data_IF_396571856103
#
_entry.id   IF_396571856103
#
_cell.length_a   1.000
_cell.length_b   1.000
_cell.length_c   1.000
_cell.angle_alpha   90.00
_cell.angle_beta   90.00
_cell.angle_gamma   90.00
#
_symmetry.space_group_name_H-M   'P 1'
#
loop_
_entity.id
_entity.type
_entity.pdbx_description
1 polymer ?
#
# COMPACT_ATOMS: atom_id res chain seq x y z
N UNK A 1 66.22 -29.11 -11.75
CA UNK A 1 64.76 -29.28 -12.78
C UNK A 1 63.74 -29.36 -11.78
N UNK A 2 62.64 -28.20 -12.19
CA UNK A 2 61.80 -27.86 -11.22
C UNK A 2 60.45 -27.68 -11.95
N UNK A 3 58.99 -27.47 -11.75
CA UNK A 3 58.10 -28.10 -11.82
C UNK A 3 57.31 -27.49 -13.31
N UNK A 4 56.57 -28.20 -13.57
CA UNK A 4 55.59 -27.67 -14.76
C UNK A 4 54.57 -26.88 -14.50
N UNK A 5 53.95 -25.97 -14.41
CA UNK A 5 52.48 -25.47 -14.02
C UNK A 5 51.79 -25.82 -15.53
N UNK A 6 50.78 -26.06 -14.88
CA UNK A 6 49.47 -26.81 -16.16
C UNK A 6 48.51 -25.22 -16.08
N UNK A 7 48.65 -24.17 -16.26
CA UNK A 7 47.63 -23.61 -16.52
C UNK A 7 46.21 -23.73 -17.55
N UNK A 8 45.20 -23.83 -17.15
CA UNK A 8 44.13 -24.17 -17.36
C UNK A 8 43.03 -23.01 -17.72
N UNK A 9 43.24 -22.66 -19.79
CA UNK A 9 42.87 -21.59 -19.60
C UNK A 9 41.66 -21.42 -19.91
N UNK A 10 40.94 -20.32 -19.13
CA UNK A 10 39.17 -20.44 -18.77
C UNK A 10 38.43 -19.54 -20.30
N UNK A 11 37.84 -20.19 -21.08
CA UNK A 11 37.53 -19.85 -22.10
C UNK A 11 36.26 -19.22 -21.73
N UNK A 12 36.12 -17.84 -21.69
CA UNK A 12 34.94 -16.71 -21.45
C UNK A 12 34.20 -16.73 -22.63
N UNK A 13 32.88 -17.41 -22.90
CA UNK A 13 32.05 -17.52 -23.32
C UNK A 13 31.28 -16.04 -23.41
N UNK A 14 31.78 -15.10 -24.11
CA UNK A 14 30.65 -14.00 -24.12
C UNK A 14 29.31 -14.01 -24.49
N UNK A 15 28.36 -13.20 -24.31
CA UNK A 15 27.09 -13.76 -24.34
C UNK A 15 26.64 -12.03 -25.55
N UNK A 16 25.94 -12.72 -26.30
CA UNK A 16 25.04 -11.67 -27.63
C UNK A 16 24.73 -10.56 -26.51
N UNK A 17 25.29 -9.15 -27.42
CA UNK A 17 24.86 -8.13 -27.12
C UNK A 17 23.53 -7.84 -27.93
N UNK A 18 22.82 -7.64 -26.92
CA UNK A 18 21.24 -7.03 -27.50
C UNK A 18 21.00 -6.02 -28.05
N UNK A 19 20.90 -6.10 -29.37
CA UNK A 19 20.87 -4.88 -30.71
C UNK A 19 18.99 -4.42 -30.46
N UNK A 20 18.66 -3.17 -30.34
CA UNK A 20 17.81 -2.89 -30.20
C UNK A 20 17.60 -2.10 -32.07
N UNK A 21 16.41 -3.16 -32.68
CA UNK A 21 16.27 -2.13 -33.93
C UNK A 21 14.83 -0.81 -33.56
N UNK A 22 15.12 -0.06 -34.32
CA UNK A 22 13.76 0.63 -35.13
C UNK A 22 12.83 1.63 -34.19
N UNK A 23 13.06 2.70 -34.26
CA UNK A 23 13.23 3.94 -34.78
C UNK A 23 11.16 3.94 -35.16
N UNK A 24 10.31 4.18 -34.24
CA UNK A 24 8.91 4.94 -34.87
C UNK A 24 8.33 6.07 -34.17
N UNK A 25 8.59 7.42 -35.34
CA UNK A 25 7.92 8.77 -35.77
C UNK A 25 7.21 9.12 -34.38
N UNK A 26 7.69 10.28 -33.98
CA UNK A 26 6.57 11.52 -33.44
C UNK A 26 5.25 11.58 -34.01
N UNK A 27 3.97 11.35 -33.80
CA UNK A 27 2.87 11.80 -33.61
C UNK A 27 2.86 13.17 -32.83
N UNK A 28 3.41 14.09 -33.24
CA UNK A 28 2.94 15.58 -32.32
C UNK A 28 2.00 16.23 -33.03
N UNK A 29 0.39 15.53 -32.74
CA UNK A 29 -0.63 16.10 -33.08
C UNK A 29 -0.93 17.40 -32.76
N UNK A 30 -0.63 18.36 -33.54
CA UNK A 30 -1.15 19.70 -33.61
C UNK A 30 -2.70 19.85 -34.43
N UNK A 31 -3.44 20.26 -32.98
CA UNK A 31 -5.03 20.38 -33.11
C UNK A 31 -4.53 21.66 -33.69
N UNK A 32 -4.76 21.80 -35.09
CA UNK A 32 -5.14 23.13 -35.63
C UNK A 32 -6.86 23.38 -35.53
N UNK A 33 -7.03 24.53 -34.75
CA UNK A 33 -8.29 25.44 -34.59
C UNK A 33 -8.37 25.89 -36.03
N UNK A 34 -9.93 25.09 -36.69
CA UNK A 34 -10.52 25.90 -37.26
C UNK A 34 -11.87 26.85 -36.97
N UNK A 35 -11.82 27.90 -37.21
CA UNK A 35 -12.86 28.61 -36.55
C UNK A 35 -14.36 28.08 -37.11
N UNK A 36 -15.22 28.19 -36.29
CA UNK A 36 -16.38 28.32 -36.61
C UNK A 36 -17.41 28.89 -36.00
N UNK A 37 -17.85 30.17 -36.49
CA UNK A 37 -18.42 31.91 -36.67
C UNK A 37 -19.48 31.48 -35.46
N UNK A 38 -20.40 32.29 -34.43
CA UNK A 38 -21.39 32.13 -33.58
C UNK A 38 -22.36 31.44 -33.70
N UNK A 39 -22.80 31.13 -32.29
CA UNK A 39 -24.47 31.44 -31.64
C UNK A 39 -24.29 31.64 -30.80
N UNK A 40 -24.96 32.75 -29.86
CA UNK A 40 -25.78 32.77 -28.45
C UNK A 40 -24.87 32.32 -27.05
N UNK A 41 -24.57 33.80 -26.82
CA UNK A 41 -24.72 34.22 -25.72
C UNK A 41 -25.91 34.68 -25.25
N UNK A 42 -26.54 34.25 -23.99
CA UNK A 42 -27.55 35.03 -22.65
C UNK A 42 -27.09 35.60 -21.69
N UNK A 43 -26.83 37.09 -22.00
CA UNK A 43 -26.39 37.97 -20.76
C UNK A 43 -27.54 38.07 -19.97
N UNK A 44 -27.41 38.11 -18.74
CA UNK A 44 -28.43 38.70 -18.12
C UNK A 44 -27.50 38.75 -16.41
N UNK A 45 -27.16 39.62 -16.19
CA UNK A 45 -27.60 41.33 -15.47
C UNK A 45 -27.56 41.49 -14.16
N UNK A 46 -26.79 42.07 -13.67
CA UNK A 46 -26.38 42.57 -12.08
C UNK A 46 -27.53 43.32 -11.42
N UNK A 47 -28.11 43.60 -10.74
CA UNK A 47 -28.65 44.83 -9.71
C UNK A 47 -28.25 44.29 -8.58
N UNK A 48 -27.82 45.30 -8.44
CA UNK A 48 -27.49 45.86 -6.66
C UNK A 48 -28.35 45.96 -5.97
N UNK A 49 -28.23 45.72 -4.47
CA UNK A 49 -28.80 46.29 -3.63
C UNK A 49 -28.68 45.27 -2.37
N UNK A 50 -27.85 45.56 -1.13
CA UNK A 50 -27.84 47.12 -0.35
C UNK A 50 -26.92 47.00 0.48
N UNK A 51 -26.25 48.13 1.12
CA UNK A 51 -24.50 47.48 1.84
C UNK A 51 -25.77 47.96 3.54
N UNK A 52 -25.91 47.23 4.48
CA UNK A 52 -25.48 48.34 6.35
C UNK A 52 -24.58 46.89 6.76
N UNK A 53 -23.72 47.41 7.63
CA UNK A 53 -23.14 47.38 9.08
C UNK A 53 -22.95 45.83 9.72
N UNK A 54 -22.32 45.74 10.22
CA UNK A 54 -21.44 45.56 11.47
C UNK A 54 -22.20 45.11 12.63
N UNK A 55 -21.81 43.69 12.82
CA UNK A 55 -21.90 43.30 14.43
C UNK A 55 -21.23 41.95 14.38
N UNK A 56 -19.49 42.11 15.17
CA UNK A 56 -18.87 41.01 16.17
C UNK A 56 -20.33 41.10 17.05
N UNK A 57 -20.25 39.30 16.60
CA UNK A 57 -20.78 38.53 18.37
C UNK A 57 -20.08 37.51 18.20
N UNK A 58 -19.49 37.09 19.24
CA UNK A 58 -18.67 36.10 19.87
C UNK A 58 -20.54 35.14 20.62
N UNK A 59 -20.51 33.78 20.44
CA UNK A 59 -20.83 32.60 20.92
C UNK A 59 -21.12 31.96 19.82
N UNK A 60 -20.23 30.53 20.73
CA UNK A 60 -20.54 29.16 20.81
C UNK A 60 -21.55 28.84 21.70
N UNK A 61 -22.54 27.89 22.09
CA UNK A 61 -21.72 26.47 21.43
C UNK A 61 -23.25 25.49 20.62
N UNK A 62 -23.41 24.49 19.72
CA UNK A 62 -24.28 23.82 19.67
C UNK A 62 -24.42 23.18 18.47
N UNK A 63 -23.91 21.63 17.99
CA UNK A 63 -24.94 20.93 17.21
C UNK A 63 -25.48 21.07 16.10
N UNK A 64 -24.88 21.45 15.05
CA UNK A 64 -25.81 20.32 13.61
C UNK A 64 -24.72 20.61 12.70
N UNK A 65 -23.47 19.70 12.64
CA UNK A 65 -22.99 20.03 10.98
C UNK A 65 -23.87 18.73 9.84
N UNK A 66 -24.53 19.58 9.20
CA UNK A 66 -25.09 19.48 8.08
C UNK A 66 -24.81 18.84 6.85
N UNK A 67 -24.43 16.91 6.73
CA UNK A 67 -24.39 16.41 5.77
C UNK A 67 -24.31 16.97 4.25
N UNK A 68 -23.04 17.96 4.04
CA UNK A 68 -22.96 18.75 2.52
C UNK A 68 -23.32 17.43 1.22
N UNK A 69 -23.79 18.44 0.76
CA UNK A 69 -24.37 17.57 -1.12
C UNK A 69 -23.13 17.36 -1.22
N UNK A 70 -22.23 17.94 -1.12
CA UNK A 70 -20.57 17.76 -1.92
C UNK A 70 -20.14 16.20 -1.03
N UNK A 71 -20.53 16.08 -0.06
CA UNK A 71 -19.73 14.77 0.92
C UNK A 71 -20.58 13.47 0.65
N UNK A 72 -21.93 13.37 0.34
CA UNK A 72 -22.96 12.62 -0.65
C UNK A 72 -22.18 12.72 -1.63
N UNK A 73 -22.05 13.21 -2.31
CA UNK A 73 -21.54 12.86 -4.25
C UNK A 73 -20.16 12.16 -3.98
N UNK A 74 -19.22 12.64 -2.65
CA UNK A 74 -18.16 12.20 -2.40
C UNK A 74 -18.18 10.74 -2.42
N UNK A 75 -19.32 10.82 -1.20
CA UNK A 75 -19.53 8.58 -1.17
C UNK A 75 -20.06 7.65 -1.99
N UNK A 76 -20.71 8.78 -3.59
CA UNK A 76 -21.35 7.58 -4.40
C UNK A 76 -20.62 7.46 -5.57
N UNK A 77 -19.81 8.36 -5.78
CA UNK A 77 -18.36 7.59 -6.45
C UNK A 77 -17.75 7.07 -6.00
N UNK A 78 -17.44 6.34 -4.97
CA UNK A 78 -16.65 5.40 -4.85
C UNK A 78 -17.69 3.85 -4.86
N UNK A 79 -18.91 3.72 -5.43
CA UNK A 79 -19.80 2.73 -5.29
C UNK A 79 -19.48 1.91 -6.63
N UNK A 80 -18.60 2.07 -7.62
CA UNK A 80 -18.16 1.25 -8.59
C UNK A 80 -17.05 0.58 -9.20
N UNK A 81 -16.56 -0.08 -8.49
CA UNK A 81 -15.58 -0.90 -8.81
C UNK A 81 -15.63 -2.65 -8.73
N UNK A 82 -16.18 -2.98 -9.36
CA UNK A 82 -16.41 -4.75 -9.36
C UNK A 82 -15.59 -4.35 -10.63
N UNK A 83 -14.64 -5.30 -10.53
CA UNK A 83 -13.84 -5.93 -11.56
C UNK A 83 -12.18 -5.53 -11.75
N UNK A 84 -11.64 -5.07 -10.10
CA UNK A 84 -9.97 -4.91 -10.71
C UNK A 84 -9.62 -5.58 -10.49
N UNK A 85 -8.54 -6.37 -11.28
CA UNK A 85 -7.56 -7.35 -11.04
C UNK A 85 -6.76 -6.85 -9.94
N UNK A 86 -6.70 -5.60 -9.69
CA UNK A 86 -5.75 -4.96 -8.97
C UNK A 86 -6.56 -4.81 -7.41
N UNK A 87 -6.12 -5.50 -6.50
CA UNK A 87 -6.70 -5.64 -5.44
C UNK A 87 -5.62 -4.19 -4.14
N UNK A 88 -5.53 -2.89 -5.53
CA UNK A 88 -5.15 -1.80 -4.72
C UNK A 88 -6.09 -1.34 -3.82
N UNK A 89 -5.47 -1.19 -2.44
CA UNK A 89 -6.30 -0.10 -1.79
C UNK A 89 -6.15 1.09 -2.10
N UNK A 90 -7.17 2.20 -2.43
CA UNK A 90 -6.61 3.48 -2.61
C UNK A 90 -6.16 4.28 -1.98
N UNK A 91 -5.36 5.15 -2.12
CA UNK A 91 -4.60 5.95 -1.14
C UNK A 91 -5.45 6.53 -0.53
N UNK A 92 -6.54 7.43 -0.72
CA UNK A 92 -7.38 7.69 0.22
C UNK A 92 -7.81 7.01 1.80
N UNK A 93 -8.14 5.67 0.83
CA UNK A 93 -8.72 4.84 1.85
C UNK A 93 -7.42 4.12 3.12
N UNK A 94 -6.54 4.12 2.96
CA UNK A 94 -5.36 3.71 3.11
C UNK A 94 -4.92 5.08 4.13
N UNK A 95 -4.94 6.36 3.48
CA UNK A 95 -4.93 7.23 4.77
C UNK A 95 -5.74 7.38 5.62
N UNK A 96 -7.41 7.12 5.42
CA UNK A 96 -8.22 7.53 6.36
C UNK A 96 -8.17 6.26 7.48
N UNK A 97 -7.95 4.86 6.98
CA UNK A 97 -7.75 4.00 7.65
C UNK A 97 -6.25 3.98 8.69
N UNK A 98 -4.99 4.49 8.47
CA UNK A 98 -4.23 5.00 9.14
C UNK A 98 -4.31 6.19 10.29
N UNK A 99 -5.51 7.08 9.81
CA UNK A 99 -5.96 8.14 10.77
C UNK A 99 -6.30 7.40 11.75
N UNK A 100 -7.68 6.69 11.75
CA UNK A 100 -8.54 6.10 12.22
C UNK A 100 -7.73 5.42 13.83
N UNK A 101 -6.85 4.72 12.71
CA UNK A 101 -5.78 3.51 14.19
C UNK A 101 -5.06 4.78 14.85
N UNK A 102 -4.19 5.56 14.48
CA UNK A 102 -3.78 6.69 15.52
C UNK A 102 -4.89 7.75 16.29
N UNK A 103 -5.87 7.91 16.25
CA UNK A 103 -6.95 8.41 16.99
C UNK A 103 -7.60 7.09 17.53
N UNK A 104 -7.47 6.21 17.11
CA UNK A 104 -7.94 5.17 18.28
C UNK A 104 -6.75 4.78 19.75
N UNK A 105 -5.38 4.59 19.17
CA UNK A 105 -3.74 4.52 19.55
C UNK A 105 -3.92 5.99 20.62
N UNK A 106 -4.64 7.29 19.99
CA UNK A 106 -4.11 8.19 21.10
C UNK A 106 -5.14 7.97 22.25
N UNK A 107 -6.48 7.34 22.05
CA UNK A 107 -7.50 7.85 23.19
C UNK A 107 -7.09 6.74 23.72
N UNK A 108 -6.55 5.77 23.40
CA UNK A 108 -6.16 4.45 24.32
C UNK A 108 -4.74 4.45 25.20
N UNK A 109 -3.94 5.64 25.40
CA UNK A 109 -2.85 5.99 25.64
C UNK A 109 -1.87 5.45 25.23
N UNK A 110 -1.55 4.94 23.72
CA UNK A 110 -1.04 4.73 23.09
C UNK A 110 -0.65 3.15 22.68
N UNK A 111 -1.81 1.71 23.35
CA UNK A 111 -1.82 0.93 23.26
C UNK A 111 -2.96 0.12 22.43
N UNK A 112 -2.35 -0.09 21.02
CA UNK A 112 -3.90 -0.75 20.29
C UNK A 112 -5.05 -1.53 20.72
N UNK A 113 -5.92 -1.97 20.58
CA UNK A 113 -6.90 -3.48 21.32
C UNK A 113 -6.73 -3.56 19.78
N UNK A 114 -6.60 -5.66 19.53
CA UNK A 114 -7.41 -6.04 18.30
C UNK A 114 -8.82 -6.06 18.40
N UNK A 115 -9.24 -6.13 17.25
CA UNK A 115 -10.80 -5.86 17.17
C UNK A 115 -10.98 -7.25 16.40
N UNK A 116 -10.49 -7.75 16.11
CA UNK A 116 -10.81 -9.07 14.65
C UNK A 116 -9.83 -10.58 15.48
N UNK A 117 -8.65 -9.71 15.69
CA UNK A 117 -7.43 -10.75 16.03
C UNK A 117 -7.62 -11.12 17.37
N UNK A 118 -7.41 -12.46 17.88
CA UNK A 118 -7.32 -12.87 19.37
C UNK A 118 -5.97 -12.21 19.42
N UNK A 119 -5.63 -12.29 21.28
CA UNK A 119 -4.36 -11.59 21.84
C UNK A 119 -3.09 -12.80 21.29
N UNK A 120 -2.86 -13.49 21.03
CA UNK A 120 -1.87 -14.52 20.72
C UNK A 120 -1.79 -14.45 18.76
N UNK A 121 -3.51 -14.42 18.61
CA UNK A 121 -3.16 -13.86 17.29
C UNK A 121 -2.11 -13.26 16.61
N UNK A 122 -2.67 -11.73 16.87
CA UNK A 122 -2.38 -10.02 16.98
C UNK A 122 -0.87 -10.53 16.88
N UNK A 123 -0.32 -10.71 18.44
CA UNK A 123 1.31 -11.24 18.34
C UNK A 123 2.07 -11.94 16.98
N UNK A 124 1.43 -12.81 16.80
CA UNK A 124 1.57 -13.86 15.75
C UNK A 124 1.95 -12.71 13.83
N UNK A 125 0.56 -11.96 14.10
CA UNK A 125 0.68 -10.91 12.86
C UNK A 125 1.56 -10.15 13.41
N UNK A 126 1.69 -9.62 14.00
CA UNK A 126 3.04 -8.58 14.56
C UNK A 126 4.08 -9.31 14.05
N UNK A 127 5.00 -10.25 14.56
CA UNK A 127 5.98 -10.85 14.34
C UNK A 127 5.94 -11.56 12.42
N UNK A 128 4.95 -11.65 11.98
CA UNK A 128 5.24 -11.61 10.40
C UNK A 128 5.24 -10.39 10.05
N UNK A 129 4.82 -9.59 10.50
CA UNK A 129 4.93 -8.45 9.35
C UNK A 129 6.21 -7.77 9.43
N UNK A 130 6.84 -7.46 11.27
CA UNK A 130 8.19 -7.90 11.14
C UNK A 130 8.63 -8.64 10.29
N UNK A 131 8.60 -9.52 10.06
CA UNK A 131 9.92 -10.38 9.12
C UNK A 131 9.55 -10.28 7.72
N UNK A 132 8.36 -9.35 7.24
CA UNK A 132 8.29 -9.33 6.23
C UNK A 132 9.04 -8.05 5.92
N UNK A 133 8.84 -6.60 6.57
CA UNK A 133 8.73 -5.32 6.28
C UNK A 133 10.46 -5.19 8.32
N UNK A 134 11.29 -5.78 7.57
CA UNK A 134 12.48 -5.24 9.46
C UNK A 134 12.50 -3.85 9.13
N UNK A 135 12.90 -3.70 10.39
CA UNK A 135 13.49 -1.78 10.69
C UNK A 135 14.63 -2.24 9.71
N UNK A 136 15.18 -1.11 9.15
CA UNK A 136 16.90 -0.61 9.05
C UNK A 136 16.79 0.70 9.39
N UNK A 137 17.85 0.98 9.08
CA UNK A 137 18.72 1.91 9.91
C UNK A 137 18.31 3.50 9.45
N UNK A 138 17.46 3.65 7.86
CA UNK A 138 17.45 4.73 7.27
C UNK A 138 15.72 4.94 7.40
N UNK A 139 15.00 4.00 8.04
CA UNK A 139 13.32 4.14 7.91
C UNK A 139 12.64 2.73 8.78
N UNK A 140 12.00 3.10 9.53
CA UNK A 140 11.21 2.65 10.85
C UNK A 140 10.57 1.02 10.00
N UNK A 141 10.56 -0.08 10.66
CA UNK A 141 10.39 -0.90 10.78
C UNK A 141 8.42 -1.22 10.22
N UNK A 142 7.78 -2.18 9.77
CA UNK A 142 6.46 -2.66 9.99
C UNK A 142 5.58 -2.28 11.48
N UNK A 143 6.15 -1.98 12.26
CA UNK A 143 5.36 -2.45 13.61
C UNK A 143 5.55 -0.71 13.91
N UNK A 144 6.84 -0.25 13.25
CA UNK A 144 6.68 1.77 14.12
C UNK A 144 5.53 1.91 12.96
N UNK A 145 5.68 1.65 11.58
CA UNK A 145 4.39 2.00 10.52
C UNK A 145 2.76 1.93 10.73
N UNK A 146 2.57 0.85 12.33
CA UNK A 146 1.46 0.65 12.47
C UNK A 146 0.96 -0.36 11.64
N UNK A 147 1.23 -0.74 11.05
CA UNK A 147 0.92 -1.99 9.85
C UNK A 147 0.35 -3.21 10.28
N UNK A 148 0.18 -3.88 11.50
CA UNK A 148 -0.54 -5.01 12.17
C UNK A 148 -1.88 -4.06 12.40
N UNK A 149 -2.18 -3.01 12.88
CA UNK A 149 -3.10 -2.42 13.28
C UNK A 149 -3.98 -2.31 12.16
N UNK A 150 -3.12 -1.63 10.83
CA UNK A 150 -3.97 -1.15 9.68
C UNK A 150 -4.39 -2.45 9.16
N UNK A 151 -3.85 -3.60 9.62
CA UNK A 151 -4.33 -4.79 8.66
C UNK A 151 -5.65 -5.71 9.82
N UNK A 152 -5.41 -5.01 10.97
CA UNK A 152 -6.34 -5.68 11.78
C UNK A 152 -7.81 -4.82 12.12
N UNK A 153 -7.74 -3.69 11.58
CA UNK A 153 -8.66 -2.67 11.24
C UNK A 153 -9.57 -3.07 9.81
N UNK A 154 -8.91 -3.09 8.77
CA UNK A 154 -9.27 -3.46 7.49
C UNK A 154 -10.32 -5.41 7.52
N UNK A 155 -9.37 -6.40 8.71
CA UNK A 155 -9.83 -7.22 8.20
C UNK A 155 -11.46 -7.34 9.27
N UNK A 156 -11.60 -6.30 10.33
CA UNK A 156 -12.44 -6.17 10.94
C UNK A 156 -13.65 -5.82 9.74
N UNK A 157 -13.47 -4.98 9.51
CA UNK A 157 -14.42 -4.31 8.01
C UNK A 157 -14.81 -5.09 6.96
N UNK A 158 -13.98 -6.31 6.63
CA UNK A 158 -14.23 -7.04 5.33
C UNK A 158 -14.23 -8.70 6.16
N UNK A 159 -15.64 -9.51 5.63
CA UNK A 159 -15.31 -10.51 5.95
C UNK A 159 -14.63 -11.67 4.93
N UNK A 160 -14.13 -10.64 4.36
CA UNK A 160 -13.29 -12.09 2.71
C UNK A 160 -11.87 -11.98 3.39
N UNK A 161 -11.49 -11.30 4.30
CA UNK A 161 -10.60 -10.66 4.56
C UNK A 161 -9.99 -11.67 6.26
N UNK A 162 -11.35 -11.83 6.39
CA UNK A 162 -11.09 -12.50 7.91
C UNK A 162 -10.73 -14.19 7.90
N UNK A 163 -11.79 -14.44 6.24
CA UNK A 163 -11.60 -16.07 6.10
C UNK A 163 -10.22 -16.01 5.72
N UNK A 164 -9.87 -15.27 4.86
CA UNK A 164 -8.39 -15.54 4.49
C UNK A 164 -6.92 -15.78 5.16
N UNK A 165 -7.07 -14.01 6.14
CA UNK A 165 -6.08 -14.06 7.61
C UNK A 165 -6.38 -15.02 8.54
N UNK A 166 -7.77 -15.02 9.06
CA UNK A 166 -7.78 -16.24 10.01
C UNK A 166 -7.47 -17.59 9.66
N UNK A 167 -8.30 -18.40 8.46
CA UNK A 167 -7.84 -19.50 7.74
C UNK A 167 -6.42 -19.41 7.71
N UNK A 168 -5.40 -18.97 7.72
CA UNK A 168 -4.13 -18.70 7.53
C UNK A 168 -3.39 -18.62 8.35
N UNK A 169 -3.64 -18.05 9.50
CA UNK A 169 -3.21 -18.22 10.78
C UNK A 169 -3.33 -19.40 11.44
N UNK A 170 -4.65 -20.16 11.05
CA UNK A 170 -4.67 -21.42 11.67
C UNK A 170 -3.89 -23.02 10.96
N UNK A 171 -4.09 -22.20 9.74
CA UNK A 171 -2.94 -23.25 9.27
C UNK A 171 -1.52 -23.14 9.24
N UNK A 172 -0.95 -21.88 9.61
CA UNK A 172 0.22 -21.99 9.76
C UNK A 172 0.44 -22.21 11.29
N UNK A 173 -0.51 -22.39 12.91
CA UNK A 173 -0.32 -22.73 13.58
C UNK A 173 -0.53 -24.08 13.89
N UNK A 174 -1.29 -24.61 13.07
CA UNK A 174 -1.21 -26.29 12.48
C UNK A 174 -0.32 -27.44 12.01
N UNK A 175 0.39 -26.01 11.25
CA UNK A 175 1.40 -26.50 10.46
C UNK A 175 3.22 -26.95 10.93
N UNK A 176 2.88 -25.81 12.00
CA UNK A 176 3.87 -25.70 13.08
C UNK A 176 3.87 -26.73 14.12
N UNK A 177 2.34 -27.45 14.44
CA UNK A 177 2.70 -28.14 15.48
C UNK A 177 2.45 -29.24 15.22
N UNK A 178 1.89 -29.50 13.97
CA UNK A 178 2.47 -30.79 12.81
C UNK A 178 4.09 -31.07 12.65
N UNK A 179 4.44 -30.30 12.60
CA UNK A 179 6.28 -30.55 12.35
C UNK A 179 6.71 -30.55 13.60
N UNK A 180 6.46 -29.52 14.38
CA UNK A 180 7.89 -29.55 15.42
C UNK A 180 6.61 -29.26 17.11
N UNK A 181 6.00 -29.71 16.62
CA UNK A 181 4.53 -29.56 18.06
C UNK A 181 4.60 -28.47 19.24
N UNK A 182 4.50 -27.20 18.42
CA UNK A 182 4.51 -26.35 19.13
C UNK A 182 4.20 -24.86 18.16
N UNK A 183 3.78 -23.76 18.60
CA UNK A 183 2.62 -22.92 17.84
C UNK A 183 4.03 -22.05 17.13
N UNK A 184 3.47 -21.13 15.87
CA UNK A 184 4.39 -20.39 15.34
C UNK A 184 5.55 -19.61 16.63
N UNK A 185 4.99 -18.75 17.50
CA UNK A 185 5.88 -17.46 18.69
C UNK A 185 6.34 -18.54 19.06
N UNK A 186 6.60 -19.99 19.52
CA UNK A 186 7.25 -20.78 20.41
C UNK A 186 8.17 -21.59 19.64
N UNK A 187 8.94 -21.16 18.73
CA UNK A 187 9.82 -21.75 17.59
C UNK A 187 10.83 -20.86 17.78
N UNK A 188 11.93 -21.51 17.32
CA UNK A 188 13.07 -21.05 16.98
C UNK A 188 13.18 -20.30 15.62
N UNK A 189 14.18 -19.03 15.90
CA UNK A 189 14.04 -17.78 14.46
C UNK A 189 14.35 -18.75 13.68
N UNK A 190 15.52 -20.00 13.59
CA UNK A 190 15.76 -20.33 12.21
C UNK A 190 14.26 -21.68 12.09
N UNK A 191 13.49 -21.95 12.97
CA UNK A 191 12.64 -23.30 12.80
C UNK A 191 11.50 -22.30 11.91
N UNK A 192 11.42 -20.94 12.29
CA UNK A 192 10.15 -19.56 11.93
C UNK A 192 10.89 -19.50 10.26
N UNK A 193 12.13 -19.21 10.23
CA UNK A 193 12.43 -18.85 9.06
C UNK A 193 12.25 -19.94 7.61
N UNK A 194 12.35 -21.71 8.03
CA UNK A 194 12.59 -22.17 7.42
C UNK A 194 10.60 -22.93 7.26
N UNK A 195 9.52 -22.39 8.19
CA UNK A 195 8.40 -22.22 7.60
C UNK A 195 7.84 -21.39 6.77
N UNK A 196 8.66 -20.36 7.11
CA UNK A 196 8.26 -18.82 5.93
C UNK A 196 8.84 -19.12 4.65
N UNK A 197 9.73 -19.37 4.27
CA UNK A 197 11.02 -20.24 3.22
C UNK A 197 10.34 -21.31 2.57
N UNK A 198 9.33 -21.65 3.09
CA UNK A 198 8.36 -22.77 2.32
C UNK A 198 7.37 -22.21 1.99
N UNK A 199 6.91 -21.55 2.25
CA UNK A 199 5.54 -20.15 1.71
C UNK A 199 5.84 -19.16 1.28
N UNK A 200 7.02 -18.47 0.89
CA UNK A 200 7.10 -17.28 0.39
C UNK A 200 7.01 -17.62 -1.16
N UNK A 201 7.61 -18.86 -1.54
CA UNK A 201 7.75 -18.99 -3.33
C UNK A 201 6.66 -19.61 -3.93
N UNK A 202 5.76 -18.99 -4.38
CA UNK A 202 4.73 -19.52 -5.55
C UNK A 202 5.11 -20.84 -6.00
N UNK A 203 6.37 -21.16 -6.74
CA UNK A 203 6.62 -22.26 -7.07
C UNK A 203 6.40 -23.51 -6.35
N UNK A 204 6.70 -23.54 -5.12
CA UNK A 204 6.57 -24.54 -3.81
C UNK A 204 5.23 -25.09 -4.28
N UNK A 205 4.07 -24.25 -4.10
CA UNK A 205 2.87 -24.31 -4.42
C UNK A 205 2.39 -25.26 -5.68
N UNK A 206 3.47 -25.16 -6.72
CA UNK A 206 3.33 -25.83 -8.28
C UNK A 206 3.59 -27.26 -8.01
N UNK A 207 4.84 -27.32 -6.90
CA UNK A 207 5.63 -28.64 -6.56
C UNK A 207 4.94 -29.65 -5.75
N UNK A 208 4.64 -29.10 -4.41
CA UNK A 208 3.74 -29.36 -3.72
C UNK A 208 2.30 -28.74 -3.45
N UNK A 209 1.24 -29.42 -3.75
CA UNK A 209 -0.15 -28.59 -3.57
C UNK A 209 -0.88 -28.58 -2.13
N UNK A 210 -0.32 -29.30 -1.40
CA UNK A 210 -0.85 -29.25 0.23
C UNK A 210 -0.73 -27.82 0.80
N UNK A 211 0.67 -27.21 0.20
CA UNK A 211 1.03 -26.22 0.89
C UNK A 211 0.47 -24.82 0.39
N UNK A 212 0.02 -24.65 -0.53
CA UNK A 212 -1.02 -24.18 -1.87
C UNK A 212 -1.16 -22.83 -0.70
N UNK A 213 -2.43 -23.28 0.48
CA UNK A 213 -3.34 -22.44 1.02
C UNK A 213 -2.23 -21.46 1.79
N UNK A 214 -1.40 -22.05 2.35
CA UNK A 214 -0.20 -21.25 3.00
C UNK A 214 0.68 -20.61 2.40
N UNK A 215 1.07 -20.77 0.93
CA UNK A 215 1.50 -19.46 0.08
C UNK A 215 0.57 -18.20 -0.46
N UNK A 216 -0.62 -18.65 -0.76
CA UNK A 216 -1.57 -17.82 -0.72
C UNK A 216 -1.82 -16.72 0.20
N UNK A 217 -1.95 -17.40 1.46
CA UNK A 217 -2.20 -16.64 2.24
C UNK A 217 -0.74 -15.99 2.95
N UNK A 218 -0.05 -16.39 3.23
CA UNK A 218 1.50 -15.45 3.21
C UNK A 218 1.78 -14.42 1.68
N UNK A 219 1.09 -15.08 0.59
CA UNK A 219 1.28 -13.42 -0.76
C UNK A 219 0.25 -12.81 -0.01
N UNK A 220 -1.09 -13.16 0.06
CA UNK A 220 -1.84 -11.79 0.45
C UNK A 220 -1.12 -11.25 1.72
N UNK A 221 -1.03 -11.84 3.15
CA UNK A 221 -0.86 -10.76 3.76
C UNK A 221 0.57 -10.01 4.09
N UNK A 222 1.68 -10.56 2.92
CA UNK A 222 2.56 -9.71 2.15
C UNK A 222 2.39 -8.73 1.83
N UNK A 223 1.65 -8.74 0.64
CA UNK A 223 0.68 -7.27 -0.08
C UNK A 223 0.35 -6.73 0.94
N UNK A 224 -0.72 -6.90 2.13
CA UNK A 224 -1.39 -5.73 2.86
C UNK A 224 -0.47 -5.40 3.97
N UNK A 225 0.56 -5.93 4.09
CA UNK A 225 2.02 -5.42 4.86
C UNK A 225 2.65 -4.26 4.10
N UNK A 226 3.10 -4.70 2.76
CA UNK A 226 3.19 -3.51 1.77
C UNK A 226 2.74 -2.27 1.94
N UNK A 227 0.94 -2.73 1.91
CA UNK A 227 0.47 -1.46 1.01
C UNK A 227 -0.19 -1.05 2.72
N UNK A 228 -0.21 -1.61 4.02
CA UNK A 228 -0.27 -0.67 5.05
C UNK A 228 1.24 0.00 5.23
N UNK A 229 2.38 -0.69 4.94
CA UNK A 229 3.95 0.05 5.65
C UNK A 229 4.21 1.60 4.32
N UNK A 230 4.46 1.24 3.10
CA UNK A 230 4.11 2.39 1.88
C UNK A 230 3.24 3.72 1.71
N UNK A 231 1.67 3.08 2.53
CA UNK A 231 1.11 4.36 2.63
C UNK A 231 0.84 4.79 4.05
N UNK A 232 1.79 4.66 5.21
CA UNK A 232 1.85 4.96 6.44
C UNK A 232 2.77 6.22 6.07
N UNK A 233 2.93 7.44 7.02
CA UNK A 233 4.11 8.39 6.85
C UNK A 233 5.39 7.90 7.03
N UNK A 234 5.93 6.89 7.85
CA UNK A 234 7.09 6.29 7.51
C UNK A 234 7.70 6.08 6.41
N UNK A 235 6.23 5.19 5.73
CA UNK A 235 6.32 4.27 4.05
C UNK A 235 6.71 5.43 3.16
N UNK A 236 5.73 6.47 3.63
CA UNK A 236 5.71 7.64 2.45
C UNK A 236 7.47 8.93 2.39
N UNK A 237 7.70 8.70 3.57
CA UNK A 237 9.05 8.95 3.75
C UNK A 237 10.20 8.61 3.22
N UNK A 238 10.13 7.24 3.61
CA UNK A 238 10.93 6.26 2.87
C UNK A 238 11.02 6.38 1.41
N UNK A 239 10.23 6.31 0.66
CA UNK A 239 9.73 6.09 -0.97
C UNK A 239 9.94 7.54 -1.23
N UNK A 240 10.68 8.53 -0.54
CA UNK A 240 10.62 9.98 -0.51
C UNK A 240 9.54 10.29 -1.62
N UNK A 241 8.67 10.25 -1.39
CA UNK A 241 7.02 10.70 -2.49
C UNK A 241 6.91 12.01 -1.90
N UNK A 242 7.04 12.67 -3.17
CA UNK A 242 6.78 14.30 -3.29
C UNK A 242 5.59 14.63 -3.86
N UNK A 243 4.66 13.40 -4.73
CA UNK A 243 3.19 13.44 -4.94
C UNK A 243 2.50 13.82 -3.78
N UNK A 244 1.15 14.69 -4.10
CA UNK A 244 0.54 15.14 -3.06
C UNK A 244 1.00 16.37 -2.36
N UNK A 245 1.90 16.97 -2.59
CA UNK A 245 2.21 18.42 -2.45
C UNK A 245 1.77 19.50 -3.34
N UNK A 246 1.02 20.17 -3.06
CA UNK A 246 0.54 21.51 -3.20
C UNK A 246 1.78 22.36 -4.46
N UNK A 247 1.58 22.23 -5.76
CA UNK A 247 2.80 23.11 -6.25
C UNK A 247 2.37 24.40 -7.08
N UNK A 248 2.45 25.75 -6.39
CA UNK A 248 1.52 26.77 -7.07
C UNK A 248 2.05 26.96 -8.82
N UNK A 249 3.45 26.50 -9.02
CA UNK A 249 3.70 26.10 -10.37
C UNK A 249 4.16 25.48 -10.89
N UNK A 250 3.72 24.51 -12.54
CA UNK A 250 4.55 23.71 -12.84
C UNK A 250 5.98 24.10 -13.63
N UNK A 251 6.98 23.44 -12.90
CA UNK A 251 8.23 23.71 -13.36
C UNK A 251 8.74 23.17 -14.88
N UNK A 252 7.94 22.39 -15.73
CA UNK A 252 8.17 22.37 -16.88
C UNK A 252 8.26 20.59 -16.92
N UNK A 253 8.60 20.35 -18.05
CA UNK A 253 9.88 19.14 -17.98
C UNK A 253 11.35 19.58 -18.02
N UNK A 254 12.16 18.79 -17.46
CA UNK A 254 13.74 18.95 -17.63
C UNK A 254 13.98 18.44 -18.31
N UNK A 255 15.18 19.64 -19.16
CA UNK A 255 15.92 18.91 -20.15
C UNK A 255 16.70 17.31 -19.89
N UNK A 256 16.60 16.74 -21.19
CA UNK A 256 17.12 15.21 -20.34
C UNK A 256 18.74 15.55 -20.86
N UNK A 257 19.27 14.69 -19.35
CA UNK A 257 20.63 14.90 -20.20
C UNK A 257 20.66 13.96 -21.28
N UNK A 258 21.88 15.08 -22.06
CA UNK A 258 22.82 14.64 -23.25
C UNK A 258 23.12 12.80 -23.00
N UNK A 259 23.30 12.09 -23.95
CA UNK A 259 23.72 10.58 -23.42
C UNK A 259 25.30 10.34 -23.75
#
# INVERSE_FOLDING_TARGET
MRPALSAIRTRIQRLPSWRYPGERRSICSSRRRRGMSNLFMPKFENSKLGMTDNSYSTSLPGSSESISRRDILKSLTMGVLAGSVLRVIPAQAAEYAHHLVQAEKASAGGAYAPKFFSPQQYKTLQALCQAIIPPDNHSGGAIEAAAPEFIDLLTSENSDYQLKLGGGLMWLDSTCNDRYGKNYLERTPEQQKQILDLIAYRKNAKADPSISQGVEFFSFLRNLTADGYFTSAIGIKDLQYIGNKYMKDFPGCPVLPEA
#
